data_IF_364096823248
#
_entry.id   IF_364096823248
#
_cell.length_a   1.000
_cell.length_b   1.000
_cell.length_c   1.000
_cell.angle_alpha   90.00
_cell.angle_beta   90.00
_cell.angle_gamma   90.00
#
_symmetry.space_group_name_H-M   'P 1'
#
loop_
_entity.id
_entity.type
_entity.pdbx_description
1 polymer ?
#
# COMPACT_ATOMS: atom_id res chain seq x y z
N UNK A 1 10.21 10.80 10.92
CA UNK A 1 9.64 9.36 10.21
C UNK A 1 9.21 9.03 11.34
N UNK A 2 9.50 8.29 12.17
CA UNK A 2 9.30 7.33 13.73
C UNK A 2 8.36 8.34 14.78
N UNK A 3 9.36 9.38 15.20
CA UNK A 3 9.30 10.37 15.58
C UNK A 3 7.80 11.51 15.45
N UNK A 4 6.79 11.67 14.45
CA UNK A 4 5.89 11.90 14.19
C UNK A 4 5.10 10.78 13.80
N UNK A 5 4.75 9.64 13.57
CA UNK A 5 4.25 8.39 14.16
C UNK A 5 3.81 8.31 15.61
N UNK A 6 5.00 7.88 15.98
CA UNK A 6 5.13 7.80 17.74
C UNK A 6 4.15 8.94 18.27
N UNK A 7 4.47 10.27 17.81
CA UNK A 7 3.25 11.10 18.45
C UNK A 7 2.01 10.76 17.90
N UNK A 8 1.61 10.84 17.04
CA UNK A 8 0.65 10.06 16.50
C UNK A 8 -0.20 9.24 17.19
N UNK A 9 0.77 8.10 17.33
CA UNK A 9 0.41 6.95 18.57
C UNK A 9 0.39 7.13 19.50
N UNK A 10 0.96 7.78 20.30
CA UNK A 10 0.28 7.95 21.70
C UNK A 10 -0.52 9.08 21.90
N UNK A 11 -0.82 10.37 21.37
CA UNK A 11 -1.22 11.30 21.40
C UNK A 11 -3.13 11.41 20.81
N UNK A 12 -2.60 10.50 19.71
CA UNK A 12 -4.04 10.04 18.51
C UNK A 12 -4.95 9.22 19.12
N UNK A 13 -6.45 9.62 18.64
CA UNK A 13 -7.23 8.24 18.45
C UNK A 13 -6.21 7.52 17.73
N UNK A 14 -7.62 5.70 17.25
CA UNK A 14 -6.89 4.80 16.04
C UNK A 14 -7.46 5.46 14.98
N UNK A 15 -8.56 6.17 15.03
CA UNK A 15 -8.72 6.38 13.76
C UNK A 15 -8.33 7.71 13.27
N UNK A 16 -7.63 8.43 14.11
CA UNK A 16 -6.34 9.47 13.76
C UNK A 16 -4.90 9.17 13.13
N UNK A 17 -4.54 8.21 13.64
CA UNK A 17 -3.37 7.13 13.28
C UNK A 17 -3.65 6.95 12.04
N UNK A 18 -4.71 6.23 11.33
CA UNK A 18 -5.48 5.64 10.44
C UNK A 18 -5.38 6.25 9.16
N UNK A 19 -6.26 7.17 9.74
CA UNK A 19 -6.33 8.43 8.72
C UNK A 19 -4.61 9.18 8.19
N UNK A 20 -4.14 9.53 9.23
CA UNK A 20 -2.55 9.57 9.29
C UNK A 20 -1.27 9.08 7.96
N UNK A 21 -1.90 7.72 8.19
CA UNK A 21 -0.73 6.84 7.82
C UNK A 21 -1.44 6.25 6.39
N UNK A 22 -2.48 6.58 6.17
CA UNK A 22 -3.01 6.30 4.35
C UNK A 22 -2.81 7.71 3.95
N UNK A 23 -2.60 8.77 4.16
CA UNK A 23 -1.84 10.07 3.68
C UNK A 23 -1.27 9.87 2.41
N UNK A 24 -1.28 10.61 1.13
CA UNK A 24 -0.83 9.96 -0.17
C UNK A 24 0.77 10.37 0.15
N UNK A 25 0.95 11.50 1.41
CA UNK A 25 2.81 11.46 1.88
C UNK A 25 3.60 10.15 2.38
N UNK A 26 2.90 9.99 3.32
CA UNK A 26 2.82 8.36 4.19
C UNK A 26 2.92 7.37 3.30
N UNK A 27 1.70 6.91 2.31
CA UNK A 27 2.37 6.34 1.71
C UNK A 27 3.26 5.75 0.31
N UNK A 28 3.77 7.17 -0.30
CA UNK A 28 4.71 7.61 -1.06
C UNK A 28 6.08 7.57 -0.18
N UNK A 29 6.12 7.80 0.64
CA UNK A 29 7.46 7.58 1.81
C UNK A 29 7.97 6.26 2.15
N UNK A 30 6.63 5.35 2.17
CA UNK A 30 6.48 3.92 2.53
C UNK A 30 7.31 3.24 0.89
N UNK A 31 5.90 3.26 0.27
CA UNK A 31 7.10 2.65 -0.70
C UNK A 31 8.88 3.33 -1.65
N UNK A 32 9.02 4.38 -1.22
CA UNK A 32 10.11 5.09 -1.34
C UNK A 32 11.27 4.38 -0.55
N UNK A 33 10.70 3.45 0.21
CA UNK A 33 11.95 2.66 1.46
C UNK A 33 12.68 1.35 0.49
N UNK A 34 11.24 1.30 -0.23
CA UNK A 34 11.70 -0.04 -1.65
C UNK A 34 12.34 0.97 -2.26
N UNK A 35 12.17 1.84 -3.72
CA UNK A 35 12.68 1.99 -4.91
C UNK A 35 13.99 2.81 -4.29
N UNK A 36 13.73 3.08 -3.11
CA UNK A 36 15.14 4.64 -3.17
C UNK A 36 16.40 3.67 -2.59
N UNK A 37 16.32 2.39 -1.72
CA UNK A 37 17.47 1.84 -0.78
C UNK A 37 17.36 0.36 -1.26
N UNK A 38 16.04 -0.27 -1.37
CA UNK A 38 16.23 -2.01 -1.42
C UNK A 38 16.93 -1.69 -3.33
N UNK A 39 15.86 -1.43 -3.96
CA UNK A 39 16.42 -1.33 -5.54
C UNK A 39 17.68 -0.89 -5.93
N UNK A 40 18.47 -0.55 -5.06
CA UNK A 40 19.73 0.24 -5.13
C UNK A 40 20.81 -0.78 -5.02
N UNK A 41 20.32 -1.93 -4.29
CA UNK A 41 21.18 -2.97 -3.77
C UNK A 41 21.74 -4.33 -4.97
N UNK A 42 23.19 -3.85 -4.68
CA UNK A 42 23.44 -4.71 -6.70
C UNK A 42 23.18 -3.54 -7.54
N UNK A 43 23.86 -4.01 -8.97
CA UNK A 43 23.75 -3.78 -10.18
C UNK A 43 24.21 -4.38 -11.00
N UNK A 44 24.31 -4.23 -12.53
CA UNK A 44 25.35 -4.82 -13.35
C UNK A 44 25.43 -6.13 -13.52
N UNK A 45 26.12 -7.02 -12.83
CA UNK A 45 26.09 -8.52 -12.99
C UNK A 45 25.48 -9.27 -11.81
N UNK A 46 24.50 -8.22 -10.96
CA UNK A 46 23.91 -8.94 -9.72
C UNK A 46 22.75 -7.80 -9.25
N UNK A 47 22.07 -8.19 -9.70
CA UNK A 47 20.63 -7.69 -9.40
C UNK A 47 19.97 -7.59 -8.29
N UNK A 48 20.32 -8.76 -7.20
CA UNK A 48 20.18 -8.76 -5.54
C UNK A 48 19.15 -7.74 -4.74
N UNK A 49 18.95 -6.70 -5.27
CA UNK A 49 18.15 -5.44 -4.75
C UNK A 49 16.69 -5.01 -5.70
N UNK A 50 17.32 -5.30 -7.17
CA UNK A 50 16.05 -5.37 -7.91
C UNK A 50 15.15 -6.44 -7.71
N UNK A 51 15.45 -7.71 -7.86
CA UNK A 51 15.33 -9.00 -7.24
C UNK A 51 14.30 -9.05 -5.94
N UNK A 52 14.64 -8.44 -5.28
CA UNK A 52 13.93 -8.47 -3.99
C UNK A 52 12.64 -7.34 -3.90
N UNK A 53 12.69 -6.59 -4.84
CA UNK A 53 11.68 -5.48 -4.85
C UNK A 53 10.49 -6.30 -5.79
N UNK A 54 11.53 -6.99 -6.81
CA UNK A 54 10.25 -7.82 -7.97
C UNK A 54 9.77 -8.71 -6.98
N UNK A 55 9.99 -9.44 -6.10
CA UNK A 55 9.74 -10.53 -5.33
C UNK A 55 8.63 -10.15 -4.46
N UNK A 56 8.67 -8.84 -3.68
CA UNK A 56 7.91 -8.23 -2.80
C UNK A 56 6.71 -7.60 -4.24
N UNK A 57 6.72 -6.92 -5.21
CA UNK A 57 5.96 -6.77 -6.31
C UNK A 57 5.14 -7.96 -6.74
N UNK A 58 5.72 -9.13 -6.89
CA UNK A 58 5.27 -10.59 -7.23
C UNK A 58 4.13 -10.48 -5.95
N UNK A 59 3.90 -10.85 -5.07
CA UNK A 59 3.68 -11.27 -3.43
C UNK A 59 2.48 -9.56 -4.02
N UNK A 60 1.96 -8.67 -4.13
CA UNK A 60 1.16 -7.90 -4.20
C UNK A 60 0.56 -7.90 -5.41
N UNK A 61 1.02 -8.54 -6.08
CA UNK A 61 -0.06 -8.97 -7.81
C UNK A 61 -0.62 -10.12 -7.22
N UNK A 62 -0.45 -11.29 -6.06
CA UNK A 62 -0.62 -11.94 -5.79
C UNK A 62 -2.00 -11.31 -5.10
N UNK A 63 -2.02 -10.97 -3.64
CA UNK A 63 -3.03 -10.40 -3.30
C UNK A 63 -3.67 -9.86 -3.75
N UNK A 64 -3.41 -8.74 -5.20
CA UNK A 64 -4.61 -8.34 -5.87
C UNK A 64 -5.28 -9.58 -6.38
N UNK A 65 -4.88 -10.41 -7.66
CA UNK A 65 -5.47 -11.68 -8.23
C UNK A 65 -6.47 -12.30 -7.48
N UNK A 66 -6.20 -12.30 -5.54
CA UNK A 66 -6.59 -12.85 -4.94
C UNK A 66 -8.36 -12.13 -4.77
N UNK A 67 -7.96 -10.16 -4.39
CA UNK A 67 -8.62 -10.11 -4.36
C UNK A 67 -10.04 -9.86 -5.17
N UNK A 68 -9.44 -9.96 -6.89
CA UNK A 68 -10.42 -9.76 -7.81
C UNK A 68 -11.38 -11.30 -8.17
N UNK A 69 -10.57 -12.27 -7.50
CA UNK A 69 -11.34 -13.11 -8.14
C UNK A 69 -12.17 -13.46 -6.78
N UNK A 70 -12.15 -13.02 -5.47
CA UNK A 70 -13.04 -13.24 -4.89
C UNK A 70 -14.43 -11.80 -5.00
N UNK A 71 -14.11 -11.24 -5.56
CA UNK A 71 -15.29 -9.92 -5.39
C UNK A 71 -16.28 -10.00 -6.42
N UNK A 72 -17.48 -10.49 -6.36
CA UNK A 72 -18.96 -10.68 -7.42
C UNK A 72 -19.15 -9.41 -7.90
N UNK A 73 -19.69 -9.20 -9.01
CA UNK A 73 -20.28 -8.13 -9.44
C UNK A 73 -21.65 -7.46 -8.48
N UNK A 74 -22.12 -8.62 -7.54
CA UNK A 74 -23.13 -8.21 -6.75
C UNK A 74 -22.36 -7.20 -5.68
N UNK A 75 -21.66 -7.29 -5.14
CA UNK A 75 -20.60 -6.50 -4.16
C UNK A 75 -20.36 -5.19 -4.38
N UNK A 76 -21.22 -5.00 -3.40
CA UNK A 76 -20.95 -3.41 -3.81
C UNK A 76 -20.31 -2.58 -3.18
N UNK A 77 -19.52 -2.81 -1.92
CA UNK A 77 -18.72 -2.34 -1.29
C UNK A 77 -17.52 -3.31 -0.45
N UNK A 78 -16.66 -3.41 -0.90
CA UNK A 78 -15.28 -4.30 -0.40
C UNK A 78 -14.46 -3.31 0.02
N UNK A 79 -14.24 -3.62 1.31
CA UNK A 79 -13.33 -2.91 2.23
C UNK A 79 -12.19 -3.71 2.46
N UNK A 80 -10.91 -2.89 2.04
CA UNK A 80 -9.31 -3.56 2.25
C UNK A 80 -8.74 -3.04 3.48
N UNK A 81 -8.14 -4.39 4.28
CA UNK A 81 -7.77 -3.90 5.56
C UNK A 81 -6.12 -4.65 5.37
N UNK A 82 -5.32 -3.58 4.93
CA UNK A 82 -3.96 -4.25 4.56
C UNK A 82 -2.76 -3.73 5.51
N UNK A 83 -1.57 -4.21 5.93
CA UNK A 83 -0.18 -3.38 6.54
C UNK A 83 0.01 -2.28 5.27
N UNK A 84 0.22 -1.25 5.89
CA UNK A 84 0.98 0.18 5.38
C UNK A 84 1.67 0.16 3.63
N UNK A 85 2.62 -0.68 3.46
CA UNK A 85 3.60 -1.23 2.57
C UNK A 85 2.72 -1.39 1.35
N UNK A 86 1.62 -2.17 1.94
CA UNK A 86 0.85 -2.51 0.25
C UNK A 86 -0.05 -2.00 -0.41
N UNK A 87 -0.29 -1.37 0.63
CA UNK A 87 -1.25 0.02 -0.20
C UNK A 87 -1.00 0.39 -1.33
N UNK A 88 0.58 1.31 -1.68
CA UNK A 88 0.65 2.03 -2.93
C UNK A 88 0.41 1.32 -4.03
N UNK A 89 1.03 0.09 -4.26
CA UNK A 89 0.57 -1.05 -5.09
C UNK A 89 -0.86 -1.54 -5.59
N UNK A 90 -1.28 -2.05 -4.07
CA UNK A 90 -2.48 -2.55 -4.71
C UNK A 90 -3.90 -1.13 -5.27
N UNK A 91 -3.66 0.07 -5.07
CA UNK A 91 -4.10 0.88 -4.98
C UNK A 91 -3.98 1.24 -6.38
N UNK A 92 -2.66 1.48 -6.88
CA UNK A 92 -2.58 1.61 -8.20
C UNK A 92 -2.89 0.02 -9.20
N UNK A 93 -2.74 -1.18 -9.05
CA UNK A 93 -3.47 -2.18 -9.78
C UNK A 93 -5.13 -1.61 -9.49
N UNK A 94 -5.45 -1.52 -8.41
CA UNK A 94 -7.33 -1.43 -8.48
C UNK A 94 -7.73 0.04 -9.19
N UNK A 95 -6.60 0.67 -9.15
CA UNK A 95 -6.95 1.98 -10.26
C UNK A 95 -6.87 2.03 -11.31
N UNK A 96 -6.01 1.04 -11.66
CA UNK A 96 -5.96 0.07 -13.08
C UNK A 96 -6.80 -0.27 -14.01
N UNK A 97 -8.18 -0.93 -13.40
CA UNK A 97 -9.27 -1.69 -13.40
C UNK A 97 -10.19 -1.28 -13.14
N UNK A 98 -10.91 -0.84 -14.75
CA UNK A 98 -12.20 0.17 -14.63
C UNK A 98 -13.74 -0.84 -14.40
N UNK A 99 -13.40 -1.71 -13.59
CA UNK A 99 -14.35 -2.36 -12.80
C UNK A 99 -14.27 -1.84 -11.26
N UNK A 100 -13.82 -1.23 -10.41
CA UNK A 100 -13.14 -0.78 -9.23
C UNK A 100 -13.17 0.78 -9.21
N UNK A 101 -13.92 1.60 -8.15
CA UNK A 101 -13.70 2.68 -7.82
C UNK A 101 -12.88 2.63 -6.64
N UNK A 102 -11.83 3.09 -6.54
CA UNK A 102 -10.72 3.35 -5.41
C UNK A 102 -11.33 4.35 -4.80
N UNK A 103 -11.90 4.28 -3.36
CA UNK A 103 -12.41 5.16 -2.43
C UNK A 103 -11.57 5.34 -1.18
N UNK A 104 -11.06 6.76 -1.12
CA UNK A 104 -9.67 7.01 0.13
C UNK A 104 -10.45 7.02 1.56
N UNK A 105 -10.00 6.14 2.47
CA UNK A 105 -10.51 5.83 3.71
C UNK A 105 -10.57 6.92 4.73
N UNK A 106 -10.08 8.07 3.88
CA UNK A 106 -10.40 10.09 4.82
C UNK A 106 -11.97 10.05 4.02
N UNK A 107 -12.66 9.84 3.48
CA UNK A 107 -13.75 9.97 2.72
C UNK A 107 -15.04 9.62 3.74
N UNK A 108 -14.61 8.37 3.98
CA UNK A 108 -15.92 7.56 4.74
C UNK A 108 -15.34 7.04 6.32
N UNK A 109 -13.98 7.07 6.81
CA UNK A 109 -13.76 7.22 8.37
C UNK A 109 -13.93 8.45 8.63
N UNK A 110 -15.12 9.01 9.82
CA UNK A 110 -15.63 9.78 10.42
C UNK A 110 -14.27 10.07 11.34
#
# INVERSE_FOLDING_TARGET
MIKDFDGKLIKGTIAEVLKYINQPEQLRRNLSLYLKFMAKIGAGKNYAGAEAVADWYLRNLAIYSNIINQVEPSDKYVILIFGQGHIPILKHLLESNDNFDVVELKSVLK
#
